data_IF_090363784635
#
_entry.id   IF_090363784635
#
_cell.length_a   1.000
_cell.length_b   1.000
_cell.length_c   1.000
_cell.angle_alpha   90.00
_cell.angle_beta   90.00
_cell.angle_gamma   90.00
#
_symmetry.space_group_name_H-M   'P 1'
#
loop_
_entity.id
_entity.type
_entity.pdbx_description
1 polymer ?
#
# COMPACT_ATOMS: atom_id res chain seq x y z
N UNK A 1 23.99 -3.68 -8.59
CA UNK A 1 22.36 -3.64 -8.17
C UNK A 1 23.05 -2.69 -7.11
N UNK A 2 22.01 -1.72 -6.83
CA UNK A 2 22.22 -0.95 -5.63
C UNK A 2 22.26 -1.97 -4.12
N UNK A 3 22.60 -2.24 -3.03
CA UNK A 3 22.45 -3.33 -1.71
C UNK A 3 20.70 -2.99 -1.18
N UNK A 4 20.14 -1.60 -1.65
CA UNK A 4 18.68 -1.47 -1.05
C UNK A 4 17.97 -2.23 -2.17
N UNK A 5 18.30 -3.39 -3.32
CA UNK A 5 17.29 -4.48 -4.21
C UNK A 5 17.78 -5.74 -3.40
N UNK A 6 18.61 -5.71 -2.73
CA UNK A 6 19.07 -6.92 -1.80
C UNK A 6 18.58 -7.22 -0.41
N UNK A 7 18.52 -5.75 0.27
CA UNK A 7 18.19 -5.72 1.59
C UNK A 7 16.63 -4.80 1.13
N UNK A 8 15.38 -5.93 1.71
CA UNK A 8 13.94 -5.15 0.81
C UNK A 8 13.28 -4.67 2.93
N UNK A 9 13.68 -5.03 3.93
CA UNK A 9 13.53 -4.13 5.28
C UNK A 9 14.17 -2.76 5.16
N UNK A 10 14.91 -2.10 4.34
CA UNK A 10 15.68 -1.27 4.39
C UNK A 10 15.07 -0.60 3.16
N UNK A 11 14.83 -0.92 1.79
CA UNK A 11 13.68 -0.23 1.46
C UNK A 11 12.66 -0.06 1.47
N UNK A 12 11.51 -0.89 2.11
CA UNK A 12 10.49 -0.64 3.05
C UNK A 12 10.67 0.39 4.16
N UNK A 13 11.00 0.46 4.91
CA UNK A 13 11.93 1.70 5.78
C UNK A 13 12.12 3.48 4.98
N UNK A 14 12.86 3.23 4.16
CA UNK A 14 12.62 4.28 2.99
C UNK A 14 11.69 4.36 2.52
N UNK A 15 10.61 3.91 2.03
CA UNK A 15 9.22 4.03 1.82
C UNK A 15 8.48 4.56 2.62
N UNK A 16 8.52 4.22 3.48
CA UNK A 16 8.19 4.42 4.83
C UNK A 16 8.52 6.09 5.28
N UNK A 17 9.94 6.61 5.07
CA UNK A 17 9.85 7.44 5.58
C UNK A 17 9.62 9.05 4.40
N UNK A 18 9.89 8.35 3.38
CA UNK A 18 9.33 9.08 2.03
C UNK A 18 7.92 10.05 2.14
N UNK A 19 6.97 8.57 2.77
CA UNK A 19 5.26 8.74 2.92
C UNK A 19 4.89 9.31 3.97
N UNK A 20 6.55 9.27 4.88
CA UNK A 20 5.95 10.22 6.33
C UNK A 20 5.92 11.60 5.81
N UNK A 21 7.04 11.80 5.55
CA UNK A 21 7.99 12.82 5.67
C UNK A 21 7.08 14.02 4.73
N UNK A 22 7.30 13.36 3.06
CA UNK A 22 6.49 14.35 2.64
C UNK A 22 5.18 14.21 1.49
N UNK A 23 4.83 12.52 1.26
CA UNK A 23 3.78 12.15 0.41
C UNK A 23 2.54 12.48 1.44
N UNK A 24 2.48 12.45 2.26
CA UNK A 24 1.26 12.30 3.80
C UNK A 24 0.83 13.66 3.75
N UNK A 25 2.04 14.45 4.29
CA UNK A 25 1.92 16.29 3.96
C UNK A 25 1.02 16.68 2.85
N UNK A 26 1.42 16.15 1.66
CA UNK A 26 0.85 16.74 0.58
C UNK A 26 -0.53 16.11 -0.03
N UNK A 27 -0.92 14.88 0.56
CA UNK A 27 -2.10 14.09 0.51
C UNK A 27 -3.25 15.41 1.42
N UNK A 28 -2.74 15.28 2.89
CA UNK A 28 -3.44 16.32 3.77
C UNK A 28 -3.97 17.78 3.52
N UNK A 29 -3.33 18.21 2.50
CA UNK A 29 -3.70 19.69 1.97
C UNK A 29 -4.99 19.05 1.01
N UNK A 30 -5.96 18.02 0.80
CA UNK A 30 -6.94 18.11 -0.37
C UNK A 30 -7.97 16.79 0.83
N UNK A 31 -7.03 16.02 1.65
CA UNK A 31 -8.18 15.21 2.12
C UNK A 31 -7.38 14.87 3.72
N UNK A 32 -7.82 14.85 4.38
CA UNK A 32 -7.34 14.78 5.90
C UNK A 32 -7.34 13.76 6.35
N UNK A 33 -6.25 12.98 6.43
CA UNK A 33 -6.14 11.55 6.60
C UNK A 33 -6.73 11.84 8.29
N UNK A 34 -7.73 10.86 8.53
CA UNK A 34 -7.58 10.63 10.14
C UNK A 34 -7.78 9.21 10.39
N UNK A 35 -7.58 8.39 11.71
CA UNK A 35 -7.86 7.19 12.28
C UNK A 35 -9.00 7.07 11.80
N UNK A 36 -9.40 5.46 11.47
CA UNK A 36 -10.06 4.47 10.68
C UNK A 36 -10.52 5.04 9.50
N UNK A 37 -10.05 5.81 8.61
CA UNK A 37 -9.98 5.38 7.50
C UNK A 37 -9.77 4.39 6.30
N UNK A 38 -9.80 3.89 5.70
CA UNK A 38 -9.20 2.54 4.54
C UNK A 38 -8.54 3.07 3.34
N UNK A 39 -7.49 2.36 3.44
CA UNK A 39 -6.34 3.42 2.46
C UNK A 39 -5.68 2.15 1.77
N UNK A 40 -6.00 2.10 0.60
CA UNK A 40 -5.58 0.93 -0.04
C UNK A 40 -4.42 1.39 -1.22
N UNK A 41 -3.72 0.25 -1.31
CA UNK A 41 -2.57 0.52 -2.51
C UNK A 41 -2.36 -0.65 -3.56
N UNK A 42 -2.86 0.10 -4.69
CA UNK A 42 -2.82 -1.09 -5.80
C UNK A 42 -0.80 -1.11 -6.31
N UNK A 43 -0.26 -2.00 -6.42
CA UNK A 43 0.92 -2.13 -6.54
C UNK A 43 1.99 -2.03 -5.63
N UNK A 44 1.13 -2.65 -3.99
CA UNK A 44 1.76 -1.65 -2.94
C UNK A 44 3.52 -2.47 -2.21
N UNK A 45 3.85 -3.25 -3.63
CA UNK A 45 4.63 -4.42 -3.40
C UNK A 45 4.78 -4.60 -1.78
N UNK A 46 6.11 -4.01 -1.07
CA UNK A 46 5.88 -4.57 0.63
C UNK A 46 5.18 -3.98 1.59
N UNK A 47 4.30 -2.59 0.70
CA UNK A 47 3.74 -2.20 1.45
C UNK A 47 4.38 -1.00 2.62
N UNK A 48 5.59 -0.33 2.70
CA UNK A 48 6.44 0.47 2.68
C UNK A 48 5.42 2.09 2.76
N UNK A 49 4.66 2.51 1.31
CA UNK A 49 4.07 3.73 2.09
C UNK A 49 2.89 3.54 2.25
N UNK A 50 2.30 2.41 2.83
CA UNK A 50 1.40 2.31 3.96
C UNK A 50 1.40 2.41 5.38
N UNK A 51 2.75 2.07 6.31
CA UNK A 51 3.17 2.23 6.95
C UNK A 51 2.70 3.64 7.73
N UNK A 52 3.05 4.49 7.26
CA UNK A 52 2.67 6.05 8.13
C UNK A 52 0.50 5.74 8.08
N UNK A 53 -0.22 5.79 7.35
CA UNK A 53 -1.43 5.30 7.33
C UNK A 53 -1.85 4.67 8.92
N UNK A 54 -1.16 3.44 8.84
CA UNK A 54 -1.65 2.59 10.10
C UNK A 54 -0.48 2.58 11.37
N UNK A 55 0.09 3.80 10.98
CA UNK A 55 0.62 4.20 12.58
C UNK A 55 -0.06 5.43 12.63
N UNK A 56 -1.05 5.86 12.08
CA UNK A 56 -2.10 6.95 12.68
C UNK A 56 -3.00 6.39 12.62
N UNK A 57 -3.35 5.08 13.02
CA UNK A 57 -4.81 4.24 12.78
C UNK A 57 -5.66 4.13 11.93
N UNK A 58 -5.11 4.32 10.26
CA UNK A 58 -6.23 3.91 9.55
C UNK A 58 -6.13 2.37 9.10
N UNK A 59 -6.89 1.54 8.68
CA UNK A 59 -6.88 -0.11 8.00
C UNK A 59 -6.45 0.24 6.68
N UNK A 60 -5.34 -0.07 6.54
CA UNK A 60 -4.27 -0.61 5.21
C UNK A 60 -4.66 -1.59 4.40
N UNK A 61 -5.27 -1.56 2.81
CA UNK A 61 -4.91 -2.66 2.08
C UNK A 61 -3.78 -2.54 1.18
N UNK A 62 -2.88 -3.52 1.03
CA UNK A 62 -1.70 -3.51 0.19
C UNK A 62 -2.23 -4.67 -0.95
N UNK A 63 -2.69 -4.21 -2.35
CA UNK A 63 -2.65 -5.22 -3.72
C UNK A 63 -1.25 -5.38 -4.30
N UNK A 64 -0.76 -6.25 -4.79
CA UNK A 64 0.33 -6.57 -5.54
C UNK A 64 0.45 -7.72 -6.33
N UNK A 65 0.59 -7.96 -7.42
CA UNK A 65 0.71 -9.15 -7.79
C UNK A 65 1.77 -10.28 -7.90
N UNK A 66 2.44 -9.91 -7.31
CA UNK A 66 3.94 -10.07 -6.85
C UNK A 66 3.75 -10.99 -4.99
N UNK A 67 3.07 -12.03 -5.40
CA UNK A 67 3.02 -12.80 -3.54
C UNK A 67 4.56 -12.91 -2.50
N UNK A 68 5.66 -12.91 -3.18
CA UNK A 68 6.94 -12.90 -2.65
C UNK A 68 6.43 -11.56 -1.59
N UNK A 69 6.71 -10.55 -2.48
CA UNK A 69 6.46 -8.95 -2.09
C UNK A 69 5.49 -9.02 -1.11
N UNK A 70 4.36 -9.55 -0.47
CA UNK A 70 3.21 -9.87 0.21
C UNK A 70 3.60 -10.36 1.16
N UNK A 71 4.28 -11.28 0.77
CA UNK A 71 4.87 -12.48 2.07
C UNK A 71 5.54 -11.86 2.70
N UNK A 72 6.96 -10.72 2.43
CA UNK A 72 7.64 -9.99 3.43
C UNK A 72 6.89 -8.76 3.26
N UNK A 73 5.62 -8.22 3.17
CA UNK A 73 4.78 -7.41 3.57
C UNK A 73 3.71 -7.81 5.19
N UNK A 74 3.56 -9.53 4.94
CA UNK A 74 2.95 -9.65 6.36
C UNK A 74 4.27 -10.24 7.42
N UNK A 75 5.31 -10.21 6.83
CA UNK A 75 6.45 -10.26 8.15
C UNK A 75 6.62 -9.03 8.70
N UNK A 76 7.08 -8.10 7.26
CA UNK A 76 7.32 -6.59 8.25
C UNK A 76 6.61 -5.97 9.15
N UNK A 77 4.61 -6.18 8.95
CA UNK A 77 3.58 -5.61 9.71
C UNK A 77 3.57 -6.88 10.67
N UNK A 78 4.41 -7.93 10.96
CA UNK A 78 3.50 -8.76 12.27
C UNK A 78 4.18 -8.20 13.45
N UNK A 79 4.96 -7.18 13.58
CA UNK A 79 5.30 -6.62 14.83
C UNK A 79 4.44 -5.56 14.79
N UNK A 80 3.76 -5.04 14.17
CA UNK A 80 3.28 -3.70 14.20
C UNK A 80 2.19 -3.85 15.51
N UNK A 81 1.60 -3.10 16.30
CA UNK A 81 0.85 -2.56 17.18
C UNK A 81 -1.00 -2.54 16.33
N UNK A 82 -0.23 -1.89 15.47
CA UNK A 82 -2.10 -2.22 14.43
C UNK A 82 -1.76 -3.11 13.67
N UNK A 83 -1.18 -4.35 13.40
CA UNK A 83 -1.06 -5.27 13.13
C UNK A 83 -2.40 -6.05 11.82
N UNK A 84 -3.71 -5.98 12.73
CA UNK A 84 -5.04 -6.55 12.92
C UNK A 84 -6.06 -5.94 12.07
N UNK A 85 -5.45 -4.17 11.79
CA UNK A 85 -5.80 -3.62 10.90
C UNK A 85 -5.15 -3.24 9.16
N UNK A 86 -4.43 -4.61 8.88
CA UNK A 86 -3.72 -4.66 7.55
C UNK A 86 -4.59 -5.62 7.18
N UNK A 87 -4.56 -5.67 5.50
CA UNK A 87 -5.28 -6.83 4.76
C UNK A 87 -4.06 -6.64 3.89
N UNK A 88 -3.31 -7.51 3.20
CA UNK A 88 -2.33 -7.89 1.85
C UNK A 88 -3.00 -8.87 1.06
N UNK A 89 -2.83 -8.70 -0.11
CA UNK A 89 -3.78 -9.91 -1.34
C UNK A 89 -2.54 -9.62 -2.14
N UNK A 90 -2.24 -11.10 -2.27
CA UNK A 90 -1.39 -11.34 -3.61
C UNK A 90 -2.43 -11.77 -5.19
N UNK A 91 -2.60 -11.33 -5.72
CA UNK A 91 -3.67 -11.08 -7.28
C UNK A 91 -3.45 -10.36 -8.11
N UNK A 92 -3.34 -10.67 -9.22
CA UNK A 92 -4.05 -9.42 -10.07
C UNK A 92 -5.07 -8.53 -10.09
N UNK A 93 -4.75 -7.30 -10.24
CA UNK A 93 -6.13 -6.57 -9.76
C UNK A 93 -7.33 -6.29 -10.85
N UNK A 94 -7.08 -7.05 -12.26
CA UNK A 94 -8.16 -7.48 -13.19
C UNK A 94 -9.10 -9.03 -12.57
N UNK A 95 -8.67 -9.39 -11.60
CA UNK A 95 -9.35 -10.77 -10.78
C UNK A 95 -9.65 -10.79 -9.87
N UNK A 96 -9.75 -9.30 -9.29
CA UNK A 96 -10.19 -8.80 -7.96
C UNK A 96 -11.73 -8.24 -8.31
N UNK A 97 -12.73 -8.78 -7.97
CA UNK A 97 -14.03 -8.40 -7.69
C UNK A 97 -14.10 -6.91 -6.65
N UNK A 98 -14.22 -6.04 -7.63
CA UNK A 98 -14.27 -4.72 -6.11
C UNK A 98 -15.50 -4.68 -5.05
N UNK A 99 -16.23 -5.74 -5.52
CA UNK A 99 -17.42 -5.84 -3.89
C UNK A 99 -16.68 -6.87 -2.84
N UNK A 100 -15.60 -7.38 -3.07
CA UNK A 100 -15.09 -8.47 -2.27
C UNK A 100 -14.15 -7.54 -1.35
N UNK A 101 -14.06 -6.18 -1.67
CA UNK A 101 -12.84 -5.47 -0.83
C UNK A 101 -13.89 -4.33 -0.36
N UNK A 102 -13.29 -3.87 1.04
CA UNK A 102 -14.11 -2.98 1.58
C UNK A 102 -14.06 -1.22 0.62
N UNK A 103 -14.98 -0.53 0.80
CA UNK A 103 -15.09 0.76 -0.10
C UNK A 103 -13.71 1.45 0.75
N UNK A 104 -12.67 2.13 0.17
CA UNK A 104 -11.47 3.00 0.71
C UNK A 104 -11.89 4.35 0.68
N UNK A 105 -11.35 5.31 1.34
CA UNK A 105 -11.33 6.49 1.57
C UNK A 105 -10.06 6.87 0.82
N UNK A 106 -9.18 6.36 0.74
CA UNK A 106 -7.94 6.76 -0.23
C UNK A 106 -7.71 5.70 -1.01
N UNK A 107 -6.85 5.92 -2.41
CA UNK A 107 -6.70 4.94 -2.68
C UNK A 107 -5.42 5.25 -3.56
N UNK A 108 -3.75 4.85 -3.34
CA UNK A 108 -2.67 5.22 -4.34
C UNK A 108 -2.67 4.45 -5.03
N UNK A 109 -1.56 4.66 -6.03
CA UNK A 109 -1.11 4.04 -6.86
C UNK A 109 0.39 4.96 -7.26
N UNK A 110 1.28 4.35 -6.46
CA UNK A 110 2.62 4.95 -6.78
C UNK A 110 3.93 4.34 -7.40
N UNK A 111 3.85 4.57 -8.97
CA UNK A 111 4.73 4.33 -9.93
C UNK A 111 4.19 2.77 -10.33
N UNK A 112 2.74 2.83 -10.56
CA UNK A 112 2.05 1.25 -10.89
C UNK A 112 1.16 1.54 -12.03
N UNK A 113 0.61 2.58 -12.03
CA UNK A 113 -0.62 2.62 -13.19
C UNK A 113 0.24 2.47 -14.68
N UNK A 114 1.51 3.19 -14.84
CA UNK A 114 2.41 2.58 -16.13
C UNK A 114 2.54 1.36 -16.44
N UNK A 115 2.62 0.22 -15.37
CA UNK A 115 2.73 -0.80 -15.85
C UNK A 115 1.23 -1.88 -15.48
N UNK A 116 -0.10 -1.11 -15.86
CA UNK A 116 -1.33 -1.34 -15.42
C UNK A 116 -1.76 -1.77 -17.08
N UNK A 117 -1.93 -2.68 -17.84
CA UNK A 117 -2.09 -2.86 -19.46
C UNK A 117 -3.91 -2.34 -19.30
N UNK A 118 -4.48 -2.01 -20.24
CA UNK A 118 -5.58 -1.70 -20.60
C UNK A 118 -6.13 -0.70 -19.68
N UNK A 119 -5.76 0.21 -19.18
CA UNK A 119 -5.88 1.55 -18.21
C UNK A 119 -7.31 1.97 -18.40
N UNK A 120 -8.13 1.76 -19.69
CA UNK A 120 -9.36 2.62 -20.04
C UNK A 120 -10.29 1.35 -18.96
N UNK A 121 -10.39 -0.11 -19.03
CA UNK A 121 -10.84 -1.27 -18.50
C UNK A 121 -10.69 -1.03 -16.97
N UNK A 122 -9.83 -0.64 -16.30
CA UNK A 122 -9.05 -0.26 -15.19
C UNK A 122 -10.13 0.65 -14.17
N UNK A 123 -10.45 1.93 -15.32
CA UNK A 123 -11.18 3.12 -14.71
C UNK A 123 -12.70 3.44 -14.67
N UNK A 124 -13.42 1.61 -15.60
CA UNK A 124 -14.93 1.41 -15.69
C UNK A 124 -15.12 0.61 -14.63
#
# INVERSE_FOLDING_TARGET
MQERHSDRELYFQEQTFVTEKYTLPYINKVLKTTGGMIVAEIGCGEGGNLKPFLDRGCEIIGIDIAANKIENAEKFYNSHPNKERTKFIAEDIYKINPNDIQKCDLIIMRDTIEHIPNQRVFFE
#
